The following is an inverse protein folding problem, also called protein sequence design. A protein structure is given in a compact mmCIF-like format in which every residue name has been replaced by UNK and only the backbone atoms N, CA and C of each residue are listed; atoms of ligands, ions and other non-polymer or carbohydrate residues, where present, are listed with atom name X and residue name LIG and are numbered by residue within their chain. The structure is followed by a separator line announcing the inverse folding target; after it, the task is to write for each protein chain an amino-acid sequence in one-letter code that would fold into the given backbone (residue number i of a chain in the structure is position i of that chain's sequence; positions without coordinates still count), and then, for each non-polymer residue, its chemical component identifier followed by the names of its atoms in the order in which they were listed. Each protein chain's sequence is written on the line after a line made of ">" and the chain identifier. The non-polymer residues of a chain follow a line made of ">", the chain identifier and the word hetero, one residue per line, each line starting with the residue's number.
data_IF_009939964909
#
_entry.id   IF_009939964909
#
_cell.length_a   1.000
_cell.length_b   1.000
_cell.length_c   1.000
_cell.angle_alpha   90.00
_cell.angle_beta   90.00
_cell.angle_gamma   90.00
#
_symmetry.space_group_name_H-M   'P 1'
#
loop_
_entity.id
_entity.type
_entity.pdbx_description
1 polymer ?
#
# COMPACT_ATOMS: atom_id res chain seq x y z
N UNK A 1 -13.41 29.07 -11.03
CA UNK A 1 -13.39 29.19 -9.80
C UNK A 1 -14.69 29.29 -9.03
N UNK A 2 -14.49 29.09 -7.90
CA UNK A 2 -15.76 28.48 -6.98
C UNK A 2 -15.57 29.47 -5.46
N UNK A 3 -16.89 29.20 -5.18
CA UNK A 3 -17.34 30.02 -3.74
C UNK A 3 -16.57 28.92 -3.09
N UNK A 4 -17.12 28.48 -1.38
CA UNK A 4 -17.19 27.91 -0.26
C UNK A 4 -18.52 26.79 -0.71
N UNK A 5 -19.05 26.80 -1.43
CA UNK A 5 -19.78 25.38 -1.89
C UNK A 5 -19.66 25.33 -3.23
N UNK A 6 -18.94 25.15 -3.52
CA UNK A 6 -18.25 24.12 -4.44
C UNK A 6 -19.05 25.01 -5.62
N UNK A 7 -19.83 26.19 -5.88
CA UNK A 7 -20.80 26.52 -6.91
C UNK A 7 -19.84 27.84 -7.78
N UNK A 8 -19.86 27.85 -9.01
CA UNK A 8 -19.32 28.87 -9.71
C UNK A 8 -20.06 29.96 -9.55
N UNK A 9 -19.64 31.08 -10.43
CA UNK A 9 -20.42 31.94 -11.11
C UNK A 9 -22.16 32.04 -11.11
N UNK A 10 -22.56 30.98 -11.80
CA UNK A 10 -23.76 30.44 -11.90
C UNK A 10 -24.01 29.49 -11.41
N UNK A 11 -25.21 29.71 -10.56
CA UNK A 11 -25.78 29.26 -9.24
C UNK A 11 -26.16 27.91 -9.76
N UNK A 12 -26.25 27.90 -10.70
CA UNK A 12 -26.93 25.95 -11.32
C UNK A 12 -25.57 25.35 -11.74
N UNK A 13 -24.60 25.79 -11.79
CA UNK A 13 -23.30 25.11 -11.82
C UNK A 13 -22.31 24.81 -10.79
N UNK A 14 -21.91 23.84 -10.77
CA UNK A 14 -20.96 23.20 -9.86
C UNK A 14 -19.83 23.09 -10.23
N UNK A 15 -18.61 23.21 -10.32
CA UNK A 15 -16.99 22.74 -10.25
C UNK A 15 -16.46 22.22 -9.51
N UNK A 16 -15.76 21.02 -9.21
CA UNK A 16 -15.39 20.41 -7.89
C UNK A 16 -13.65 20.03 -8.55
N UNK A 17 -12.67 19.42 -7.98
CA UNK A 17 -11.44 18.91 -7.96
C UNK A 17 -10.23 19.66 -8.91
N UNK A 18 -9.98 18.74 -9.64
CA UNK A 18 -8.51 19.92 -10.09
C UNK A 18 -9.20 20.42 -11.01
N UNK A 19 -10.04 21.05 -11.60
CA UNK A 19 -10.53 21.49 -13.04
C UNK A 19 -11.07 23.19 -11.36
N UNK A 20 -11.22 22.96 -10.24
CA UNK A 20 -11.74 24.27 -9.25
C UNK A 20 -10.79 24.98 -9.13
N UNK A 21 -11.06 26.31 -9.48
CA UNK A 21 -10.12 27.25 -8.26
C UNK A 21 -10.93 28.09 -7.19
N UNK A 22 -10.58 27.75 -6.04
CA UNK A 22 -11.31 28.37 -4.71
C UNK A 22 -10.36 29.01 -4.25
N UNK A 23 -10.42 30.42 -4.25
CA UNK A 23 -9.88 31.43 -3.50
C UNK A 23 -8.43 32.03 -4.67
N UNK A 24 -8.52 31.67 -5.60
CA UNK A 24 -7.29 31.81 -6.71
C UNK A 24 -6.33 30.37 -6.49
N UNK A 25 -6.59 28.98 -5.42
CA UNK A 25 -5.65 28.71 -5.43
C UNK A 25 -6.68 26.95 -6.07
N UNK A 26 -5.62 26.16 -6.60
CA UNK A 26 -5.86 24.61 -7.31
C UNK A 26 -5.74 23.22 -6.64
N UNK A 27 -6.06 22.33 -6.48
CA UNK A 27 -5.61 21.23 -5.65
C UNK A 27 -5.55 19.93 -6.42
N UNK A 28 -4.16 19.92 -6.56
CA UNK A 28 -3.73 18.43 -7.20
C UNK A 28 -4.02 17.62 -6.54
N UNK A 29 -4.96 16.80 -5.80
CA UNK A 29 -4.86 15.67 -5.11
C UNK A 29 -6.37 15.27 -4.88
N UNK A 30 -6.33 14.11 -4.99
CA UNK A 30 -7.63 13.15 -4.86
C UNK A 30 -8.39 13.03 -3.67
N UNK A 31 -7.95 13.52 -2.52
CA UNK A 31 -8.37 14.00 -1.23
C UNK A 31 -9.70 15.42 -1.17
N UNK A 32 -8.72 16.48 -1.46
CA UNK A 32 -9.52 18.01 -1.79
C UNK A 32 -10.62 17.66 -3.15
N UNK A 33 -10.30 16.76 -4.05
CA UNK A 33 -11.43 16.67 -4.87
C UNK A 33 -12.55 15.86 -4.71
N UNK A 34 -12.69 14.53 -3.03
CA UNK A 34 -13.96 14.43 -2.44
C UNK A 34 -14.36 15.28 -1.61
N UNK A 35 -13.50 16.14 -1.10
CA UNK A 35 -14.22 16.88 -0.01
C UNK A 35 -15.34 18.11 -0.93
N UNK A 36 -14.68 18.66 -1.81
CA UNK A 36 -15.32 19.67 -2.79
C UNK A 36 -16.91 18.76 -3.39
N UNK A 37 -16.47 17.26 -3.48
CA UNK A 37 -17.91 16.48 -4.11
C UNK A 37 -18.95 16.36 -3.06
N UNK A 38 -18.49 16.33 -1.52
CA UNK A 38 -19.21 15.90 -0.22
C UNK A 38 -20.06 17.56 -0.48
N UNK A 39 -19.02 18.37 -0.49
CA UNK A 39 -19.68 20.05 -0.20
C UNK A 39 -20.88 20.47 -1.30
N UNK A 40 -20.94 19.84 -2.51
CA UNK A 40 -21.84 20.30 -3.38
C UNK A 40 -22.65 19.63 -3.42
N UNK A 41 -22.59 18.10 -3.07
CA UNK A 41 -23.75 17.47 -2.49
C UNK A 41 -24.72 17.88 -1.47
N UNK A 42 -23.56 18.46 -0.55
CA UNK A 42 -24.27 18.88 1.06
C UNK A 42 -25.30 20.15 0.63
N UNK A 43 -24.80 20.88 -0.09
CA UNK A 43 -25.17 22.22 -1.04
C UNK A 43 -26.48 21.87 -1.38
N UNK A 44 -26.74 20.95 -2.77
CA UNK A 44 -28.00 20.80 -3.62
C UNK A 44 -28.85 19.70 -2.47
N UNK A 45 -28.47 19.64 -1.63
CA UNK A 45 -29.54 18.65 -0.32
C UNK A 45 -29.62 20.41 0.62
N UNK A 46 -29.42 21.21 0.43
CA UNK A 46 -29.85 22.17 1.57
C UNK A 46 -29.24 22.03 2.94
N UNK A 47 -28.05 21.36 2.85
CA UNK A 47 -27.13 21.73 4.03
C UNK A 47 -25.99 22.53 4.03
N UNK A 48 -25.28 23.02 5.14
CA UNK A 48 -24.59 24.05 5.69
C UNK A 48 -22.95 23.87 5.40
N UNK A 49 -22.35 22.61 4.41
CA UNK A 49 -21.12 22.40 4.86
C UNK A 49 -20.54 23.21 4.01
N UNK A 50 -19.42 23.44 4.30
CA UNK A 50 -18.69 24.71 3.44
C UNK A 50 -17.21 24.24 3.05
N UNK A 51 -16.81 24.38 2.22
CA UNK A 51 -14.72 23.88 1.73
C UNK A 51 -14.26 24.90 2.38
N UNK A 52 -13.58 24.18 2.76
CA UNK A 52 -12.42 25.15 4.56
C UNK A 52 -10.59 24.86 3.98
N UNK A 53 -10.89 24.64 2.72
CA UNK A 53 -9.74 24.09 1.83
C UNK A 53 -8.91 22.66 1.98
N UNK A 54 -8.02 22.42 1.90
CA UNK A 54 -6.93 21.39 1.71
C UNK A 54 -5.65 20.90 2.41
N UNK A 55 -5.33 20.15 3.07
CA UNK A 55 -3.98 19.95 2.94
C UNK A 55 -3.37 18.97 2.28
N UNK A 56 -2.01 19.88 1.89
CA UNK A 56 -1.27 19.72 0.42
C UNK A 56 -0.81 18.29 0.83
N UNK A 57 -0.74 17.82 1.62
CA UNK A 57 0.75 16.96 2.22
C UNK A 57 0.51 15.67 1.22
N UNK A 58 1.23 15.07 0.48
CA UNK A 58 1.34 14.22 -0.39
C UNK A 58 2.60 13.35 -0.34
N UNK A 59 2.35 12.08 -0.69
CA UNK A 59 3.01 10.79 -1.07
C UNK A 59 2.99 10.29 -1.66
N UNK A 60 4.22 10.20 -2.98
CA UNK A 60 4.08 10.02 -3.84
C UNK A 60 5.43 8.72 -4.42
N UNK A 61 4.52 8.03 -5.13
CA UNK A 61 5.21 6.26 -5.50
C UNK A 61 5.42 6.95 -6.96
N UNK A 62 6.92 7.49 -6.65
CA UNK A 62 7.81 7.39 -8.04
C UNK A 62 8.35 5.98 -8.64
N UNK A 63 8.59 5.79 -9.59
CA UNK A 63 9.30 5.15 -10.23
C UNK A 63 10.83 4.84 -9.63
N UNK A 64 10.86 4.01 -8.21
CA UNK A 64 12.12 3.57 -7.73
C UNK A 64 12.41 4.15 -6.28
N UNK A 65 12.17 5.61 -6.01
CA UNK A 65 12.29 6.60 -5.00
C UNK A 65 10.90 6.57 -4.37
N UNK A 66 10.20 7.05 -3.18
CA UNK A 66 9.83 7.01 -2.14
C UNK A 66 9.90 8.60 -2.16
N UNK A 67 8.58 9.02 -2.18
CA UNK A 67 8.77 11.12 -1.23
C UNK A 67 7.49 11.44 -1.15
N UNK A 68 7.72 11.92 -0.03
CA UNK A 68 6.58 12.51 0.72
C UNK A 68 7.33 14.14 1.34
N UNK A 69 5.88 14.84 0.92
CA UNK A 69 5.84 15.86 1.35
C UNK A 69 4.72 16.63 2.24
N UNK A 70 4.77 17.57 3.23
CA UNK A 70 3.98 17.72 4.43
C UNK A 70 3.91 19.04 4.87
N UNK A 71 2.83 19.57 4.80
CA UNK A 71 2.97 20.85 5.36
C UNK A 71 3.31 22.52 4.49
N UNK A 72 4.51 23.12 5.01
CA UNK A 72 5.28 23.80 4.86
C UNK A 72 6.19 23.72 4.43
N UNK A 73 6.70 22.68 2.98
CA UNK A 73 7.58 21.86 3.25
C UNK A 73 8.74 22.31 2.83
N UNK A 74 8.96 24.08 2.60
CA UNK A 74 9.79 24.60 1.97
C UNK A 74 10.41 25.59 3.05
N UNK A 75 9.56 25.76 4.11
CA UNK A 75 9.99 26.71 5.18
C UNK A 75 9.58 28.22 4.63
N UNK A 76 8.12 28.31 4.15
CA UNK A 76 8.13 30.09 3.91
C UNK A 76 7.89 30.46 5.22
N UNK A 77 7.08 29.97 6.10
CA UNK A 77 7.09 30.66 7.15
C UNK A 77 8.05 31.75 8.32
N UNK A 78 8.09 32.83 8.55
CA UNK A 78 9.12 33.64 9.36
C UNK A 78 9.25 32.65 10.22
N UNK A 79 10.95 33.00 10.45
CA UNK A 79 11.12 32.26 11.91
C UNK A 79 11.30 30.77 12.18
N UNK A 80 10.81 30.07 11.19
CA UNK A 80 10.96 28.54 11.06
C UNK A 80 12.37 28.43 11.10
N UNK A 81 12.76 26.92 11.74
CA UNK A 81 13.69 26.25 12.01
C UNK A 81 13.90 24.87 11.52
N UNK A 82 15.21 24.27 10.62
CA UNK A 82 14.99 22.84 10.04
C UNK A 82 16.13 22.25 10.44
N UNK A 83 15.76 20.84 10.14
CA UNK A 83 16.84 19.67 10.78
C UNK A 83 17.18 18.94 8.96
N UNK A 84 18.35 18.45 9.03
CA UNK A 84 17.93 17.49 7.58
C UNK A 84 18.95 16.80 8.30
N UNK A 85 18.63 15.24 7.49
CA UNK A 85 19.46 14.00 7.44
C UNK A 85 19.92 13.92 5.83
N UNK A 86 20.73 12.85 5.83
CA UNK A 86 21.29 13.54 4.19
C UNK A 86 22.08 12.05 4.29
N UNK A 87 22.23 10.70 3.75
CA UNK A 87 22.61 9.92 3.34
C UNK A 87 22.87 9.14 2.12
N UNK A 88 24.21 9.80 0.87
CA UNK A 88 24.44 10.08 -0.16
C UNK A 88 24.27 8.43 -0.29
N UNK A 89 24.64 7.32 0.11
CA UNK A 89 24.76 6.01 0.03
C UNK A 89 24.00 5.06 -0.14
N UNK A 90 22.70 5.69 0.49
CA UNK A 90 21.59 5.05 0.78
C UNK A 90 20.40 5.97 -0.35
N UNK A 91 20.96 7.53 -1.10
CA UNK A 91 19.54 8.04 -1.58
C UNK A 91 19.02 8.45 -0.73
N UNK A 92 18.78 8.67 0.71
CA UNK A 92 18.22 9.13 1.61
C UNK A 92 18.08 10.97 1.79
N UNK A 93 17.10 11.50 1.75
CA UNK A 93 16.99 13.00 2.12
C UNK A 93 16.03 12.98 2.90
N UNK A 94 16.04 13.73 3.96
CA UNK A 94 14.85 13.80 5.37
C UNK A 94 15.04 15.20 5.24
N UNK A 95 13.60 16.40 5.92
CA UNK A 95 13.94 17.26 6.48
C UNK A 95 12.83 17.71 6.81
N UNK A 96 12.97 17.93 7.89
CA UNK A 96 11.90 18.42 8.92
C UNK A 96 11.75 20.41 9.06
N UNK A 97 10.70 21.14 8.95
CA UNK A 97 10.62 22.28 9.07
C UNK A 97 9.37 22.61 10.12
N UNK A 98 10.26 23.01 11.70
CA UNK A 98 9.33 23.39 12.74
C UNK A 98 9.36 25.24 13.03
N UNK A 99 8.68 24.96 14.04
CA UNK A 99 8.40 26.69 14.66
C UNK A 99 9.67 27.48 14.88
N UNK A 100 9.57 28.29 15.08
CA UNK A 100 10.77 29.10 16.02
C UNK A 100 11.25 28.80 17.23
N UNK A 101 10.07 28.04 17.96
CA UNK A 101 10.30 28.14 19.35
C UNK A 101 10.87 25.99 19.50
N UNK A 102 10.68 25.49 18.43
CA UNK A 102 11.18 23.71 18.09
C UNK A 102 9.86 23.82 18.51
N UNK A 103 8.56 23.95 19.09
CA UNK A 103 7.59 23.33 19.73
C UNK A 103 6.42 22.78 18.42
N UNK A 104 6.24 22.58 17.61
CA UNK A 104 5.41 22.32 16.52
C UNK A 104 5.96 22.28 15.20
N UNK A 105 5.17 21.03 14.39
CA UNK A 105 5.95 20.74 13.41
C UNK A 105 5.26 21.39 12.15
N UNK A 106 5.92 22.04 11.28
CA UNK A 106 5.14 22.99 10.28
C UNK A 106 5.42 22.40 8.67
N UNK A 107 6.65 21.51 8.88
CA UNK A 107 6.24 21.05 7.63
C UNK A 107 7.38 19.69 7.48
N UNK A 108 7.40 18.73 6.30
CA UNK A 108 8.73 17.92 6.17
C UNK A 108 8.96 17.68 5.01
N UNK A 109 10.13 17.03 4.11
CA UNK A 109 10.43 16.58 3.11
C UNK A 109 10.95 14.86 3.42
N UNK A 110 10.71 14.18 2.90
CA UNK A 110 11.18 12.60 2.97
C UNK A 110 11.35 12.30 1.82
N UNK A 111 12.62 11.75 1.21
CA UNK A 111 12.79 10.96 -0.08
C UNK A 111 13.46 9.54 0.36
N UNK A 112 13.39 8.48 -1.01
CA UNK A 112 14.51 7.13 -0.29
C UNK A 112 13.89 6.65 0.41
N UNK A 113 13.66 6.96 2.09
CA UNK A 113 12.90 6.78 3.07
C UNK A 113 11.35 7.54 3.60
N UNK A 114 10.48 7.16 3.08
CA UNK A 114 9.89 7.62 4.00
C UNK A 114 8.13 6.47 4.80
N UNK A 115 9.15 5.54 5.85
CA UNK A 115 8.08 5.22 7.24
C UNK A 115 7.80 6.46 8.20
N UNK A 116 8.49 7.17 7.98
CA UNK A 116 8.40 8.46 9.27
C UNK A 116 6.85 9.01 8.92
N UNK A 117 6.62 9.56 8.06
CA UNK A 117 5.68 10.00 7.09
C UNK A 117 4.38 10.13 7.94
N UNK A 118 4.05 8.82 8.33
CA UNK A 118 2.53 9.02 9.13
C UNK A 118 2.88 9.47 9.98
N UNK A 119 3.79 9.71 10.96
CA UNK A 119 3.54 9.97 11.92
C UNK A 119 4.25 11.64 11.83
N UNK A 120 4.87 11.79 11.37
CA UNK A 120 4.95 13.52 10.69
C UNK A 120 3.25 13.92 10.67
N UNK A 121 2.94 13.29 9.61
CA UNK A 121 1.66 14.25 9.13
C UNK A 121 0.83 14.17 10.24
N UNK A 122 0.50 13.13 11.62
CA UNK A 122 -0.21 13.47 12.53
C UNK A 122 0.81 14.62 13.42
N UNK A 123 1.72 14.60 13.89
CA UNK A 123 2.54 15.56 14.65
C UNK A 123 1.89 17.33 14.19
N UNK A 124 1.86 17.42 12.87
CA UNK A 124 1.47 18.45 11.63
C UNK A 124 0.02 18.59 11.94
N UNK A 125 -0.45 17.79 11.48
CA UNK A 125 -2.27 17.78 11.66
C UNK A 125 -2.88 18.52 12.89
N UNK A 126 -2.63 17.32 14.05
CA UNK A 126 -2.82 17.36 15.31
C UNK A 126 -1.74 18.31 16.20
N UNK A 127 -0.63 20.01 15.81
CA UNK A 127 -0.78 20.59 16.34
C UNK A 127 0.31 19.87 17.68
N UNK A 128 0.77 18.24 17.33
CA UNK A 128 1.18 17.77 18.86
C UNK A 128 2.33 18.89 19.28
N UNK A 129 3.01 18.78 20.51
CA UNK A 129 4.17 19.20 20.86
C UNK A 129 5.13 18.63 20.47
N UNK A 130 6.25 18.42 19.89
CA UNK A 130 7.55 18.16 19.63
C UNK A 130 8.70 17.57 20.65
N UNK A 131 9.32 16.78 20.30
CA UNK A 131 10.24 15.88 21.50
C UNK A 131 11.73 17.45 21.40
N UNK A 132 12.17 17.48 22.70
CA UNK A 132 12.62 18.03 23.26
C UNK A 132 13.85 18.37 22.01
N UNK A 133 14.34 17.14 21.08
CA UNK A 133 15.13 16.97 20.14
C UNK A 133 14.37 16.72 19.10
N UNK A 134 13.42 17.39 18.22
CA UNK A 134 12.76 17.03 17.30
C UNK A 134 13.74 16.35 15.86
N UNK A 135 15.23 16.50 15.57
CA UNK A 135 16.15 16.04 15.07
C UNK A 135 15.97 13.92 14.92
N UNK A 136 15.76 13.85 16.11
CA UNK A 136 15.22 12.28 16.36
C UNK A 136 13.99 11.51 15.58
N UNK A 137 13.11 12.34 15.39
CA UNK A 137 11.97 12.04 14.37
C UNK A 137 12.60 11.46 13.11
N UNK A 138 13.65 11.84 12.45
CA UNK A 138 14.24 11.76 11.05
C UNK A 138 15.52 10.81 10.86
N UNK A 139 16.18 10.72 12.46
CA UNK A 139 17.27 9.94 11.90
C UNK A 139 17.07 8.53 11.64
N UNK A 140 17.66 8.00 11.81
CA UNK A 140 18.42 6.19 11.10
C UNK A 140 17.79 5.11 12.18
N UNK A 141 17.19 4.38 12.36
CA UNK A 141 17.22 3.52 13.46
C UNK A 141 18.09 3.01 13.92
N UNK A 142 19.30 2.99 13.43
CA UNK A 142 20.41 2.56 14.35
C UNK A 142 20.90 3.80 15.02
N UNK A 143 20.80 5.04 15.23
CA UNK A 143 21.10 6.34 15.55
C UNK A 143 20.57 6.17 17.39
N UNK A 144 19.32 5.40 17.10
CA UNK A 144 18.27 5.27 18.88
C UNK A 144 16.76 5.40 18.21
N UNK A 145 16.11 5.25 19.79
CA UNK A 145 14.68 4.80 19.39
C UNK A 145 14.06 5.84 19.04
N UNK A 146 12.99 6.15 17.86
CA UNK A 146 12.24 7.01 17.42
C UNK A 146 11.53 7.13 18.61
N UNK A 147 11.21 8.86 19.34
CA UNK A 147 9.96 9.14 19.51
C UNK A 147 8.93 8.75 18.73
N UNK A 148 7.73 7.48 18.94
CA UNK A 148 6.75 7.29 18.51
C UNK A 148 5.53 7.95 19.55
N UNK A 149 4.99 8.93 19.22
CA UNK A 149 3.31 9.15 18.74
C UNK A 149 2.41 7.64 19.22
N UNK A 150 2.10 7.24 20.31
CA UNK A 150 1.45 6.37 20.26
C UNK A 150 0.03 7.09 19.43
N UNK A 151 -0.72 5.66 18.93
CA UNK A 151 -2.01 6.33 18.23
C UNK A 151 -2.78 6.58 19.14
N UNK A 152 -2.73 5.85 20.82
CA UNK A 152 -3.43 6.10 21.52
C UNK A 152 -3.23 7.41 22.25
N UNK A 153 -2.44 8.29 22.07
CA UNK A 153 -2.47 10.05 22.67
C UNK A 153 -3.21 10.82 21.61
N UNK A 154 -3.66 10.38 20.30
CA UNK A 154 -4.40 10.88 19.08
C UNK A 154 -5.54 11.09 19.53
N UNK A 155 -6.09 11.95 19.70
CA UNK A 155 -7.69 12.36 19.45
C UNK A 155 -8.80 11.43 18.63
N UNK A 156 -9.65 11.07 18.91
CA UNK A 156 -11.07 10.38 18.43
C UNK A 156 -11.12 11.11 17.14
N UNK A 157 -10.67 12.33 16.92
CA UNK A 157 -10.86 13.06 15.90
C UNK A 157 -10.32 13.80 14.91
N UNK A 158 -9.06 12.95 14.76
CA UNK A 158 -8.00 12.61 14.30
C UNK A 158 -7.96 12.14 13.12
N UNK A 159 -7.58 12.61 11.68
CA UNK A 159 -7.90 12.44 10.49
C UNK A 159 -6.79 11.16 9.98
N UNK A 160 -7.38 9.65 10.03
CA UNK A 160 -6.43 8.95 9.91
C UNK A 160 -6.37 8.73 8.70
N UNK A 161 -7.52 8.84 7.36
CA UNK A 161 -7.10 8.38 6.35
C UNK A 161 -7.98 10.17 5.42
N UNK A 162 -7.42 10.89 5.16
CA UNK A 162 -7.61 11.84 4.46
C UNK A 162 -8.18 11.70 2.82
N UNK A 163 -7.92 10.57 2.33
CA UNK A 163 -8.84 10.07 1.35
C UNK A 163 -10.17 9.50 1.13
N UNK A 164 -10.56 8.98 2.24
CA UNK A 164 -12.22 8.66 2.11
C UNK A 164 -12.85 9.71 3.77
N UNK A 165 -12.09 10.54 4.39
CA UNK A 165 -11.85 11.37 5.51
C UNK A 165 -12.58 10.80 6.46
N UNK A 166 -11.74 9.83 6.58
CA UNK A 166 -11.87 8.75 8.38
C UNK A 166 -10.85 9.33 9.24
N UNK A 167 -12.07 9.20 10.31
CA UNK A 167 -11.21 9.74 11.80
C UNK A 167 -10.31 8.49 12.60
N UNK A 168 -10.09 8.62 13.63
CA UNK A 168 -9.58 7.50 14.72
C UNK A 168 -10.62 7.10 15.19
N UNK A 169 -11.56 7.69 15.46
CA UNK A 169 -12.81 7.89 16.22
C UNK A 169 -14.20 6.46 15.24
N UNK A 170 -13.55 6.83 13.49
CA UNK A 170 -14.71 6.17 13.02
C UNK A 170 -14.00 4.56 12.76
N UNK A 171 -12.60 4.32 13.03
CA UNK A 171 -12.07 3.58 12.95
C UNK A 171 -12.54 2.58 14.52
N UNK A 172 -12.78 3.42 15.31
CA UNK A 172 -12.62 2.47 16.44
C UNK A 172 -14.40 1.68 16.42
N UNK A 173 -15.26 2.88 15.87
CA UNK A 173 -16.61 2.52 15.90
C UNK A 173 -16.78 1.15 14.76
N UNK A 174 -16.00 1.24 13.81
CA UNK A 174 -15.95 0.07 12.89
C UNK A 174 -15.13 -1.39 13.62
N UNK A 175 -14.08 -1.16 14.72
CA UNK A 175 -13.76 -2.33 15.52
C UNK A 175 -15.06 -2.96 16.52
N UNK A 176 -15.67 -1.86 16.79
CA UNK A 176 -16.76 -2.09 17.79
C UNK A 176 -17.72 -2.79 16.96
N UNK A 177 -18.26 -2.76 15.85
CA UNK A 177 -18.95 -3.27 15.34
C UNK A 177 -18.22 -4.32 14.66
N UNK A 178 -17.02 -4.87 15.12
CA UNK A 178 -16.84 -6.50 15.07
C UNK A 178 -15.49 -6.15 13.40
N UNK A 179 -15.06 -5.26 13.07
CA UNK A 179 -13.68 -5.29 12.16
C UNK A 179 -13.07 -4.89 12.74
N UNK A 180 -12.54 -6.46 13.34
CA UNK A 180 -10.52 -6.78 13.89
C UNK A 180 -9.85 -7.14 13.20
N UNK A 181 -10.23 -6.64 11.98
CA UNK A 181 -8.81 -6.89 10.75
C UNK A 181 -8.82 -5.47 9.54
N UNK A 182 -7.72 -5.36 9.50
CA UNK A 182 -7.37 -4.18 8.41
C UNK A 182 -8.42 -4.34 6.98
N UNK A 183 -8.25 -5.77 6.47
CA UNK A 183 -9.39 -5.82 4.91
C UNK A 183 -10.73 -5.67 5.81
N UNK A 184 -11.34 -5.63 7.18
CA UNK A 184 -13.06 -5.91 7.55
C UNK A 184 -12.61 -4.09 7.33
N UNK A 185 -12.03 -3.53 8.47
CA UNK A 185 -11.96 -1.59 8.33
C UNK A 185 -12.08 -0.76 7.47
N UNK A 186 -10.88 -1.76 5.61
CA UNK A 186 -11.19 -0.85 4.41
C UNK A 186 -12.63 -1.37 3.74
N UNK A 187 -13.30 -2.25 4.22
CA UNK A 187 -14.55 -3.04 3.32
C UNK A 187 -15.42 -2.01 4.14
N UNK A 188 -15.24 -1.56 5.79
CA UNK A 188 -16.24 -0.90 6.00
C UNK A 188 -16.32 0.56 5.90
N UNK A 189 -14.75 0.83 6.39
CA UNK A 189 -14.76 2.76 6.01
C UNK A 189 -14.25 2.85 4.84
N UNK A 190 -13.56 2.24 4.44
CA UNK A 190 -13.06 2.75 2.78
C UNK A 190 -11.41 3.11 3.12
N UNK A 191 -10.98 3.06 4.41
CA UNK A 191 -9.73 3.50 4.60
C UNK A 191 -8.72 2.68 4.29
N UNK A 192 -7.65 3.29 3.32
CA UNK A 192 -6.65 2.64 2.79
C UNK A 192 -7.11 1.99 1.34
N UNK A 193 -7.91 2.23 0.92
CA UNK A 193 -8.41 1.65 -0.31
C UNK A 193 -8.15 2.79 -1.84
N UNK A 194 -7.43 3.74 -1.23
CA UNK A 194 -7.35 4.90 -2.15
C UNK A 194 -5.54 5.30 -2.29
N UNK A 195 -5.02 5.86 -1.91
CA UNK A 195 -3.71 6.22 -1.49
C UNK A 195 -2.76 4.90 -0.80
N UNK A 196 -3.84 4.31 0.03
CA UNK A 196 -2.96 3.21 1.15
C UNK A 196 -2.02 4.29 2.15
N UNK A 197 -1.74 5.18 1.87
CA UNK A 197 -0.76 6.13 3.16
C UNK A 197 -0.84 5.96 4.02
N UNK A 198 -2.60 5.75 4.97
CA UNK A 198 -2.70 5.72 6.34
C UNK A 198 -2.81 3.99 6.49
N UNK A 199 -2.58 3.12 6.35
CA UNK A 199 -2.70 1.53 6.03
C UNK A 199 -1.59 1.17 7.47
N UNK A 200 -0.47 1.66 7.34
CA UNK A 200 0.55 1.53 9.11
C UNK A 200 -0.34 2.13 9.98
N UNK A 201 -0.96 3.24 9.82
CA UNK A 201 -1.68 3.90 11.32
C UNK A 201 -2.85 3.25 11.58
N UNK A 202 -3.85 2.45 10.42
CA UNK A 202 -4.77 2.00 10.53
C UNK A 202 -4.71 0.72 11.81
N UNK A 203 -3.64 -0.05 10.92
CA UNK A 203 -3.17 -1.19 11.95
C UNK A 203 -2.72 -0.85 12.94
N UNK A 204 -1.76 0.46 13.67
CA UNK A 204 -1.06 0.48 14.91
C UNK A 204 -2.69 0.78 15.40
N UNK A 205 -4.06 1.50 15.04
CA UNK A 205 -4.97 2.00 16.00
C UNK A 205 -5.90 0.47 15.98
N UNK A 206 -6.21 -0.21 15.05
CA UNK A 206 -6.19 -1.68 15.20
C UNK A 206 -5.96 -2.74 16.82
N UNK A 207 -4.53 -2.73 16.48
CA UNK A 207 -4.04 -3.35 16.95
C UNK A 207 -4.31 -3.03 18.57
N UNK A 208 -4.06 -1.67 18.81
CA UNK A 208 -4.12 -0.94 19.99
C UNK A 208 -5.47 -0.97 20.66
N UNK A 209 -6.65 -1.22 20.12
CA UNK A 209 -7.87 -1.53 20.04
C UNK A 209 -8.60 -2.43 20.85
N UNK A 210 -8.08 -3.71 19.49
CA UNK A 210 -7.81 -4.66 20.09
C UNK A 210 -7.30 -5.85 21.52
N UNK A 211 -6.01 -4.71 21.56
CA UNK A 211 -5.15 -4.97 22.86
C UNK A 211 -5.75 -4.58 23.95
N UNK A 212 -6.84 -3.24 23.95
CA UNK A 212 -7.88 -2.73 25.26
C UNK A 212 -8.98 -3.59 25.07
N UNK A 213 -9.43 -4.07 23.88
CA UNK A 213 -10.78 -5.64 24.02
C UNK A 213 -10.17 -6.72 24.90
N UNK A 214 -9.03 -7.18 24.96
CA UNK A 214 -8.20 -8.31 25.16
C UNK A 214 -8.30 -9.52 24.60
N UNK A 215 -8.36 -9.00 23.02
CA UNK A 215 -8.07 -9.60 21.94
C UNK A 215 -6.46 -9.59 22.18
N UNK A 216 -6.12 -10.93 21.82
CA UNK A 216 -4.46 -11.41 21.69
C UNK A 216 -4.50 -10.84 20.20
N UNK A 217 -3.67 -10.09 19.84
CA UNK A 217 -3.27 -10.05 18.04
C UNK A 217 -2.20 -10.88 17.84
N UNK A 218 -2.65 -12.29 17.46
CA UNK A 218 -1.63 -13.25 17.10
C UNK A 218 -1.30 -12.88 15.77
N UNK A 219 -0.02 -13.03 16.07
CA UNK A 219 0.86 -12.78 14.50
C UNK A 219 1.05 -14.26 13.55
N UNK A 220 0.34 -15.14 14.12
CA UNK A 220 0.80 -16.76 13.39
C UNK A 220 0.18 -16.56 12.31
N UNK A 221 0.44 -17.52 11.05
CA UNK A 221 0.16 -17.31 9.55
C UNK A 221 -0.86 -18.31 10.16
N UNK A 222 -1.15 -19.22 10.75
CA UNK A 222 -2.01 -20.44 10.73
C UNK A 222 -1.60 -21.09 12.21
N UNK A 223 -2.75 -22.32 12.63
CA UNK A 223 -2.63 -22.91 13.64
C UNK A 223 -1.72 -23.97 13.15
N UNK A 224 -1.27 -24.27 11.60
CA UNK A 224 -0.10 -24.85 11.65
C UNK A 224 1.56 -24.25 11.91
N UNK A 225 1.33 -23.11 12.25
CA UNK A 225 2.47 -22.61 12.16
C UNK A 225 2.29 -20.46 13.08
N UNK A 226 2.81 -20.96 14.08
CA UNK A 226 2.90 -19.72 14.87
C UNK A 226 4.20 -18.86 14.57
N UNK A 227 4.11 -18.38 13.76
CA UNK A 227 5.24 -17.44 13.16
C UNK A 227 4.27 -16.77 11.88
N UNK A 228 4.67 -15.38 11.84
CA UNK A 228 4.67 -14.30 10.52
C UNK A 228 5.38 -15.16 9.66
N UNK A 229 4.47 -14.66 8.35
CA UNK A 229 5.51 -14.71 6.71
C UNK A 229 6.35 -14.14 7.07
N UNK A 230 7.11 -13.21 7.72
CA UNK A 230 8.36 -12.98 7.77
C UNK A 230 9.22 -13.80 8.44
N UNK A 231 8.72 -13.82 9.69
CA UNK A 231 9.42 -15.02 10.97
C UNK A 231 10.25 -16.10 10.04
N UNK A 232 8.98 -16.45 9.36
CA UNK A 232 8.92 -17.87 8.36
C UNK A 232 9.98 -17.93 7.10
N UNK A 233 10.05 -16.59 6.38
CA UNK A 233 11.34 -16.45 5.64
C UNK A 233 12.27 -16.77 6.50
N UNK A 234 13.11 -16.17 7.39
CA UNK A 234 14.21 -15.60 7.94
C UNK A 234 14.45 -17.15 8.67
N UNK A 235 13.53 -18.01 9.29
CA UNK A 235 14.10 -19.25 9.76
C UNK A 235 14.29 -20.03 7.90
N UNK A 236 13.84 -19.94 7.28
CA UNK A 236 13.68 -21.09 5.87
C UNK A 236 15.53 -20.14 5.36
N UNK A 237 15.62 -18.93 5.33
CA UNK A 237 16.85 -18.71 5.22
C UNK A 237 18.32 -19.32 5.84
N UNK A 238 17.86 -19.01 7.27
CA UNK A 238 19.19 -18.97 8.58
C UNK A 238 19.64 -20.74 8.64
N UNK A 239 17.92 -21.76 8.66
CA UNK A 239 18.24 -22.96 8.37
C UNK A 239 18.83 -23.70 7.27
N UNK A 240 18.67 -23.07 6.46
CA UNK A 240 18.97 -23.52 4.75
C UNK A 240 17.62 -24.79 4.86
N UNK A 241 15.98 -24.30 5.34
CA UNK A 241 15.36 -25.55 4.77
C UNK A 241 15.14 -25.27 3.27
N UNK A 242 14.65 -26.51 2.27
CA UNK A 242 14.60 -26.54 1.06
C UNK A 242 12.93 -27.16 1.05
N UNK A 243 12.51 -27.84 2.05
CA UNK A 243 11.22 -28.57 1.76
C UNK A 243 10.05 -28.23 2.71
N UNK A 244 8.56 -27.83 2.20
CA UNK A 244 7.43 -27.73 3.58
C UNK A 244 7.50 -28.97 4.64
N UNK A 245 7.85 -30.17 4.53
CA UNK A 245 8.05 -31.30 5.11
C UNK A 245 8.92 -31.02 6.73
N UNK A 246 10.21 -30.50 5.92
CA UNK A 246 11.04 -30.41 6.69
C UNK A 246 10.88 -28.75 7.84
N UNK A 247 10.74 -27.94 7.02
CA UNK A 247 9.66 -26.40 7.56
C UNK A 247 8.56 -26.78 9.00
N UNK A 248 7.63 -28.00 8.73
CA UNK A 248 6.45 -28.48 9.07
C UNK A 248 6.90 -29.14 10.50
N UNK A 249 8.20 -30.20 10.22
CA UNK A 249 8.40 -31.26 11.18
C UNK A 249 9.57 -30.26 12.26
N UNK A 250 10.03 -29.02 11.87
CA UNK A 250 10.80 -28.26 12.78
C UNK A 250 9.92 -27.30 13.57
N UNK A 251 9.32 -26.40 12.52
CA UNK A 251 8.69 -24.97 12.85
C UNK A 251 6.86 -24.85 13.02
N UNK A 252 6.43 -25.99 12.82
CA UNK A 252 5.13 -26.37 12.97
C UNK A 252 4.39 -27.68 13.36
N UNK A 253 3.14 -27.89 12.88
CA UNK A 253 2.08 -29.00 13.44
C UNK A 253 1.40 -29.40 12.59
N UNK A 254 1.05 -30.43 12.50
CA UNK A 254 -0.06 -30.93 11.67
C UNK A 254 0.41 -31.51 10.04
N UNK A 255 -0.74 -30.91 9.12
CA UNK A 255 -0.63 -31.67 7.53
C UNK A 255 -0.40 -30.22 6.91
N UNK A 256 -0.45 -29.12 7.23
CA UNK A 256 -0.91 -27.87 6.45
C UNK A 256 -2.60 -27.61 5.87
N UNK A 257 -2.16 -26.27 5.35
CA UNK A 257 -4.21 -25.98 4.97
C UNK A 257 -3.45 -25.42 3.73
N UNK A 258 -4.56 -24.91 2.85
CA UNK A 258 -4.83 -23.52 1.98
C UNK A 258 -3.98 -22.30 1.87
N UNK A 259 -3.62 -21.71 3.72
CA UNK A 259 -3.22 -20.90 3.62
C UNK A 259 -1.51 -21.01 4.04
N UNK A 260 -1.37 -21.83 4.61
CA UNK A 260 0.30 -22.04 4.86
C UNK A 260 1.13 -22.68 3.81
N UNK A 261 0.63 -23.96 2.82
CA UNK A 261 1.01 -24.49 1.66
C UNK A 261 1.42 -23.92 0.66
N UNK A 262 0.73 -22.79 0.01
CA UNK A 262 1.21 -21.62 -0.96
C UNK A 262 2.04 -20.87 -0.11
N UNK A 263 2.37 -19.92 0.71
CA UNK A 263 2.73 -19.62 1.51
C UNK A 263 4.18 -19.55 1.52
N UNK A 264 4.23 -21.14 2.06
CA UNK A 264 5.41 -21.94 2.26
C UNK A 264 6.08 -22.08 0.59
N UNK A 265 5.78 -22.42 0.02
CA UNK A 265 6.07 -23.12 -1.48
C UNK A 265 6.45 -21.46 -2.25
N UNK A 266 5.92 -20.22 -1.91
CA UNK A 266 6.04 -19.06 -2.39
C UNK A 266 7.66 -18.43 -1.55
N UNK A 267 7.37 -18.56 -0.51
CA UNK A 267 8.73 -18.26 0.44
C UNK A 267 10.47 -19.26 -0.12
N UNK A 268 10.31 -20.60 -0.32
CA UNK A 268 10.96 -21.39 -0.66
C UNK A 268 11.42 -21.28 -2.08
N UNK A 269 10.60 -20.96 -3.05
CA UNK A 269 10.47 -20.17 -4.35
C UNK A 269 11.57 -19.00 -4.18
N UNK A 270 11.18 -18.09 -3.56
CA UNK A 270 11.77 -16.90 -3.39
C UNK A 270 13.10 -17.09 -2.42
N UNK A 271 13.30 -18.14 -1.72
CA UNK A 271 14.70 -18.37 -1.31
C UNK A 271 15.47 -19.18 -2.02
N UNK A 272 15.15 -19.61 -2.93
CA UNK A 272 15.85 -20.63 -3.76
C UNK A 272 15.85 -20.94 -5.43
N UNK A 273 14.54 -20.20 -5.64
CA UNK A 273 14.67 -19.71 -6.62
C UNK A 273 14.62 -20.95 -8.04
N UNK A 274 14.00 -22.51 -7.42
CA UNK A 274 13.60 -23.75 -7.51
C UNK A 274 12.73 -23.66 -8.58
N UNK A 275 12.38 -24.41 -9.71
CA UNK A 275 11.16 -24.59 -10.58
C UNK A 275 10.05 -25.03 -9.78
N UNK A 276 8.87 -24.26 -9.92
CA UNK A 276 8.05 -23.97 -9.22
C UNK A 276 7.17 -25.74 -9.30
N UNK A 277 6.96 -26.24 -10.35
CA UNK A 277 6.31 -27.91 -10.93
C UNK A 277 7.15 -28.59 -10.69
N UNK A 278 7.99 -28.67 -9.94
CA UNK A 278 8.62 -29.88 -9.16
C UNK A 278 7.87 -30.52 -8.61
N UNK A 279 8.10 -32.31 -8.49
CA UNK A 279 6.98 -32.83 -8.27
C UNK A 279 6.52 -32.90 -6.57
N UNK A 280 7.70 -32.18 -5.60
CA UNK A 280 7.34 -32.29 -4.50
C UNK A 280 7.00 -30.57 -3.96
N UNK A 281 6.85 -29.20 -5.21
CA UNK A 281 6.41 -28.36 -4.90
C UNK A 281 5.00 -28.64 -5.66
N UNK A 282 4.43 -29.24 -6.53
CA UNK A 282 3.50 -29.07 -7.02
C UNK A 282 2.38 -29.15 -6.04
N UNK A 283 2.34 -29.90 -5.02
CA UNK A 283 0.91 -30.09 -3.74
C UNK A 283 1.11 -29.36 -2.79
N UNK A 284 2.18 -27.64 -3.10
CA UNK A 284 2.01 -26.77 -1.88
C UNK A 284 1.52 -25.42 -3.20
N UNK A 285 1.06 -25.77 -4.50
CA UNK A 285 0.85 -24.24 -5.36
C UNK A 285 -0.49 -24.41 -5.54
N UNK A 286 -0.92 -23.18 -5.71
CA UNK A 286 -2.20 -22.77 -6.04
C UNK A 286 -2.64 -23.13 -7.15
N UNK A 287 -3.99 -22.82 -7.34
CA UNK A 287 -4.72 -23.17 -8.95
C UNK A 287 -3.83 -22.51 -9.98
N UNK A 288 -3.62 -21.19 -9.93
CA UNK A 288 -2.66 -20.28 -10.61
C UNK A 288 -1.41 -20.58 -11.24
N UNK A 289 -0.77 -20.85 -9.72
CA UNK A 289 0.80 -21.11 -9.99
C UNK A 289 1.10 -22.61 -10.19
N UNK A 290 -0.06 -24.15 -10.37
CA UNK A 290 -0.27 -24.98 -10.90
C UNK A 290 -0.20 -25.34 -12.36
N UNK A 291 -0.81 -24.02 -13.18
CA UNK A 291 -1.30 -23.69 -14.33
C UNK A 291 -0.02 -22.39 -15.14
N UNK A 292 0.68 -22.07 -14.30
CA UNK A 292 1.44 -20.66 -14.55
C UNK A 292 0.77 -19.90 -15.11
N UNK A 293 -0.48 -20.08 -14.85
CA UNK A 293 -1.65 -19.10 -15.76
C UNK A 293 -3.29 -18.68 -14.70
N UNK A 294 -3.30 -17.32 -15.04
CA UNK A 294 -4.54 -16.80 -14.41
C UNK A 294 -6.11 -17.15 -14.20
N UNK A 295 -6.33 -17.87 -13.43
CA UNK A 295 -7.99 -18.93 -13.79
C UNK A 295 -8.74 -17.24 -13.80
N UNK A 296 -9.94 -16.80 -14.91
CA UNK A 296 -10.45 -16.01 -15.16
C UNK A 296 -11.94 -16.62 -14.99
N UNK A 297 -13.09 -15.94 -14.84
CA UNK A 297 -14.66 -15.97 -14.47
C UNK A 297 -15.01 -16.73 -14.95
N UNK A 298 -14.54 -16.76 -16.21
CA UNK A 298 -15.74 -18.04 -17.55
C UNK A 298 -15.04 -19.38 -17.30
N UNK A 299 -13.83 -19.80 -16.12
CA UNK A 299 -13.32 -20.51 -16.00
C UNK A 299 -12.09 -20.95 -16.90
N UNK A 300 -11.50 -19.79 -18.15
CA UNK A 300 -10.53 -19.94 -19.10
C UNK A 300 -9.54 -19.34 -18.14
N UNK A 301 -8.41 -19.48 -19.01
CA UNK A 301 -6.97 -18.86 -18.22
C UNK A 301 -6.77 -17.74 -19.07
N UNK A 302 -5.62 -17.42 -18.75
CA UNK A 302 -4.87 -16.19 -19.00
C UNK A 302 -3.15 -16.03 -18.91
N UNK A 303 -2.48 -16.20 -19.83
CA UNK A 303 -1.10 -16.51 -19.74
C UNK A 303 -0.71 -15.09 -19.98
N UNK A 304 0.57 -14.77 -18.98
CA UNK A 304 1.31 -13.36 -19.27
C UNK A 304 2.74 -13.62 -19.44
N UNK A 305 3.51 -14.58 -20.56
CA UNK A 305 5.07 -14.83 -20.54
C UNK A 305 5.73 -14.18 -19.48
N UNK A 306 6.75 -14.63 -19.49
CA UNK A 306 7.85 -13.61 -18.51
C UNK A 306 8.71 -12.60 -19.12
N UNK A 307 8.82 -11.22 -18.83
CA UNK A 307 10.21 -11.10 -19.51
C UNK A 307 10.86 -9.85 -18.32
N UNK A 308 11.99 -11.02 -18.45
CA UNK A 308 12.76 -10.26 -17.19
C UNK A 308 13.08 -8.53 -17.65
N UNK A 309 12.94 -7.99 -17.05
CA UNK A 309 13.35 -6.35 -17.37
C UNK A 309 12.87 -5.96 -17.65
N UNK A 310 11.48 -6.41 -18.51
CA UNK A 310 10.80 -6.01 -19.18
C UNK A 310 10.67 -6.01 -20.73
N UNK A 311 12.25 -6.69 -21.09
CA UNK A 311 12.71 -7.03 -22.33
C UNK A 311 11.80 -8.31 -23.37
N UNK A 312 11.73 -8.03 -24.40
CA UNK A 312 10.87 -8.43 -25.63
C UNK A 312 11.86 -8.54 -26.72
N UNK A 313 12.53 -9.56 -27.04
CA UNK A 313 13.08 -9.60 -28.26
C UNK A 313 11.89 -9.74 -29.68
N UNK A 314 12.34 -8.99 -30.38
CA UNK A 314 11.37 -9.38 -32.17
C UNK A 314 10.68 -10.56 -31.69
N UNK A 315 11.93 -11.92 -31.95
CA UNK A 315 11.50 -12.84 -32.03
C UNK A 315 10.21 -13.79 -30.94
N UNK A 316 10.50 -13.48 -29.57
CA UNK A 316 9.54 -13.35 -28.26
C UNK A 316 8.18 -12.61 -28.95
N UNK A 317 8.31 -11.31 -29.46
CA UNK A 317 6.96 -11.06 -29.84
C UNK A 317 6.60 -11.57 -31.03
N UNK A 318 6.92 -12.22 -31.79
CA UNK A 318 6.50 -12.74 -33.06
C UNK A 318 6.15 -14.38 -32.59
N UNK A 319 6.88 -15.05 -31.51
CA UNK A 319 6.32 -16.06 -31.02
C UNK A 319 5.24 -16.06 -29.92
N UNK A 320 4.84 -15.39 -29.30
CA UNK A 320 3.38 -14.98 -28.95
C UNK A 320 2.41 -14.26 -29.42
N UNK A 321 2.77 -13.71 -30.63
CA UNK A 321 1.62 -13.33 -31.56
C UNK A 321 1.17 -15.27 -32.79
N UNK A 322 2.05 -16.20 -32.57
CA UNK A 322 1.66 -17.08 -33.57
C UNK A 322 0.80 -18.20 -32.58
N UNK A 323 1.31 -18.43 -30.92
CA UNK A 323 0.79 -19.25 -29.94
C UNK A 323 -0.65 -18.51 -29.85
N UNK A 324 -0.97 -16.98 -30.40
CA UNK A 324 -2.19 -16.51 -29.69
C UNK A 324 -3.05 -16.54 -31.24
N UNK A 325 -2.34 -16.99 -31.87
CA UNK A 325 -3.18 -17.27 -33.31
C UNK A 325 -3.64 -18.93 -33.08
N UNK A 326 -2.78 -19.71 -32.90
CA UNK A 326 -2.66 -20.94 -32.97
C UNK A 326 -4.08 -21.61 -32.26
N UNK A 327 -3.87 -20.91 -31.40
CA UNK A 327 -4.74 -21.13 -29.82
C UNK A 327 -6.09 -20.28 -29.73
N UNK A 328 -6.27 -19.26 -30.76
CA UNK A 328 -7.21 -18.42 -30.76
C UNK A 328 -7.22 -17.67 -29.59
N UNK A 329 -6.34 -17.09 -29.03
CA UNK A 329 -6.41 -16.38 -28.02
C UNK A 329 -6.38 -14.77 -28.04
N UNK A 330 -7.66 -14.30 -27.13
CA UNK A 330 -6.93 -12.83 -26.91
C UNK A 330 -5.98 -12.33 -26.64
N UNK A 331 -5.65 -11.22 -27.31
CA UNK A 331 -3.90 -10.74 -26.74
C UNK A 331 -4.53 -8.88 -26.03
N UNK A 332 -4.17 -8.45 -25.53
CA UNK A 332 -3.65 -7.47 -24.95
C UNK A 332 -2.61 -6.66 -24.08
N UNK A 333 -2.45 -5.53 -24.10
CA UNK A 333 -1.32 -4.95 -23.30
C UNK A 333 -1.79 -4.63 -22.01
N UNK A 334 -2.07 -5.06 -20.70
CA UNK A 334 -2.55 -4.84 -19.81
C UNK A 334 -2.37 -3.82 -18.97
N UNK A 335 -2.68 -3.12 -17.73
CA UNK A 335 -2.42 -2.32 -17.12
C UNK A 335 -1.19 -2.04 -16.33
N UNK A 336 -0.40 -3.41 -15.99
CA UNK A 336 0.84 -3.81 -16.33
C UNK A 336 1.56 -3.39 -17.30
N UNK A 337 1.10 -2.92 -18.49
CA UNK A 337 2.06 -2.71 -19.41
C UNK A 337 2.58 -4.12 -20.02
N UNK A 338 2.38 -5.12 -19.86
CA UNK A 338 2.85 -6.71 -20.28
C UNK A 338 1.80 -7.03 -21.84
N UNK A 339 2.21 -7.87 -22.07
CA UNK A 339 1.19 -8.88 -23.39
C UNK A 339 0.95 -9.91 -22.61
N UNK A 340 -0.68 -9.85 -22.64
CA UNK A 340 -0.82 -10.86 -21.75
C UNK A 340 -2.44 -11.39 -23.13
N UNK A 341 -2.55 -12.83 -23.46
CA UNK A 341 -3.27 -13.92 -23.94
C UNK A 341 -3.99 -14.34 -23.17
N UNK A 342 -5.30 -14.37 -23.45
CA UNK A 342 -7.00 -15.01 -22.70
C UNK A 342 -7.40 -15.63 -23.38
N UNK A 343 -7.90 -17.18 -22.72
CA UNK A 343 -8.67 -17.94 -23.68
C UNK A 343 -8.34 -19.14 -23.68
N UNK A 344 -7.21 -19.81 -22.97
CA UNK A 344 -6.65 -21.03 -23.24
C UNK A 344 -7.37 -22.10 -22.06
N UNK A 345 -7.50 -23.10 -22.69
CA UNK A 345 -7.98 -24.19 -22.03
C UNK A 345 -7.46 -24.96 -20.75
N UNK A 346 -7.58 -25.44 -19.51
CA UNK A 346 -6.84 -26.19 -19.02
C UNK A 346 -6.26 -27.34 -19.88
N UNK A 347 -6.72 -28.23 -20.48
CA UNK A 347 -5.89 -29.06 -21.02
C UNK A 347 -4.75 -28.48 -22.10
N UNK A 348 -4.84 -27.13 -22.28
CA UNK A 348 -3.47 -26.82 -23.32
C UNK A 348 -2.45 -25.91 -22.29
N UNK A 349 -2.58 -26.36 -20.72
CA UNK A 349 -1.67 -26.14 -20.28
C UNK A 349 -1.16 -27.56 -19.34
N UNK A 350 -0.05 -27.26 -18.39
CA UNK A 350 1.29 -26.52 -19.13
C UNK A 350 1.81 -26.49 -20.57
N UNK A 351 1.67 -27.84 -21.58
CA UNK A 351 1.64 -27.53 -22.89
C UNK A 351 2.17 -26.04 -23.58
N UNK A 352 0.97 -25.64 -23.58
CA UNK A 352 1.25 -24.08 -24.18
C UNK A 352 2.33 -23.17 -23.67
N UNK A 353 3.07 -23.27 -22.66
CA UNK A 353 3.64 -22.33 -21.69
C UNK A 353 5.21 -23.60 -22.00
N UNK A 354 5.51 -24.53 -21.99
CA UNK A 354 6.91 -25.35 -22.34
C UNK A 354 7.06 -24.39 -24.07
N UNK A 355 6.03 -24.41 -24.60
CA UNK A 355 6.51 -23.69 -25.94
C UNK A 355 6.90 -22.27 -26.23
N UNK A 356 6.22 -22.18 -25.34
CA UNK A 356 6.92 -20.13 -24.81
C UNK A 356 8.61 -20.21 -24.51
N UNK A 357 8.69 -21.19 -23.33
CA UNK A 357 10.00 -20.88 -22.45
C UNK A 357 11.01 -21.86 -23.68
N UNK A 358 10.51 -22.63 -24.39
CA UNK A 358 11.56 -23.24 -25.94
C UNK A 358 11.68 -22.36 -26.44
N UNK A 359 11.34 -21.36 -26.78
CA UNK A 359 11.80 -19.88 -27.67
C UNK A 359 11.73 -18.80 -27.27
N UNK A 360 12.58 -19.07 -26.09
CA UNK A 360 13.76 -18.29 -25.41
C UNK A 360 12.78 -17.11 -24.12
N UNK A 361 12.13 -17.63 -23.22
CA UNK A 361 11.44 -17.01 -22.48
C UNK A 361 11.63 -17.54 -20.71
#
# INVERSE_FOLDING_TARGET
>A
MINDYCQTSDADIYAIGECASWHNQTFGLVAPGYKMAQVAVDHLLGQQTAFQGADLSAKLKLLGVDVGGIGDAHGRQAGCRSYIYLDEGKEIYKRLIVSEDNKYLLGAVLVGDTEDYGNLLQLALNTIELPEHPDTLILPAHAGSKPAIGVDSLPETAQICSCFDVSKGDIIQAIERGCHTVAAIKAETKAGTGCGGCIPLITQVLNAELTKQGIEVNHHLCEHFHYSRQELYHLIRVEGLKSFDELLKKHGQGYGCEICKPTVGSLLASCWNDYILRDDLVALQDTNDNFLANLQKDGTYSIIPRSPGGEITPAGIIAIGQIAQEYNLYTKITGSQRMAMFGAQKQDLPGDLAEINCRGF
#
